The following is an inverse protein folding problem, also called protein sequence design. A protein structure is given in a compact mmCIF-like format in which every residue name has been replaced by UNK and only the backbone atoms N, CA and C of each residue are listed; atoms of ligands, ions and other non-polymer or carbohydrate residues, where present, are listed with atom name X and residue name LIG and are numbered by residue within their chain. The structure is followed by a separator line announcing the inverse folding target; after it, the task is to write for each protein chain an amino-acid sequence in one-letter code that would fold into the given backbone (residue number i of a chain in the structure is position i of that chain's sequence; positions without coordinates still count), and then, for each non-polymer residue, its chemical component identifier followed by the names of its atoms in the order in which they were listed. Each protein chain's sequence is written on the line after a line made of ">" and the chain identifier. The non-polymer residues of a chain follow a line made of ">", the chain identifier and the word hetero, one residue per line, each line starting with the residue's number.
data_IF_563984012216
#
_entry.id   IF_563984012216
#
_cell.length_a   1.000
_cell.length_b   1.000
_cell.length_c   1.000
_cell.angle_alpha   90.00
_cell.angle_beta   90.00
_cell.angle_gamma   90.00
#
_symmetry.space_group_name_H-M   'P 1'
#
loop_
_entity.id
_entity.type
_entity.pdbx_description
1 polymer ?
#
# COMPACT_ATOMS: atom_id res chain seq x y z
N UNK A 1 21.43 -2.37 2.74
CA UNK A 1 22.06 -2.49 4.32
C UNK A 1 21.85 -1.04 4.39
N UNK A 2 21.18 -1.07 5.64
CA UNK A 2 20.78 0.11 6.48
C UNK A 2 21.60 0.15 7.60
N UNK A 3 22.72 1.34 7.52
CA UNK A 3 24.33 1.34 8.45
C UNK A 3 23.81 2.83 8.34
N UNK A 4 24.32 3.28 9.81
CA UNK A 4 24.48 4.64 10.33
C UNK A 4 25.95 4.83 11.16
N UNK A 5 26.47 5.63 10.54
CA UNK A 5 27.59 6.24 11.24
C UNK A 5 27.32 6.95 12.48
N UNK A 6 27.89 6.87 13.64
CA UNK A 6 28.04 8.04 14.91
C UNK A 6 28.97 9.25 14.34
N UNK A 7 27.96 10.16 14.39
CA UNK A 7 28.62 11.88 14.25
C UNK A 7 29.42 12.47 15.05
N UNK A 8 29.97 13.39 14.98
CA UNK A 8 31.06 14.06 15.61
C UNK A 8 30.18 14.51 17.07
N UNK A 9 30.08 14.73 18.30
CA UNK A 9 29.45 15.55 19.18
C UNK A 9 28.05 14.64 19.48
N UNK A 10 27.73 13.80 18.57
CA UNK A 10 26.56 13.18 18.56
C UNK A 10 26.07 11.84 19.97
N UNK A 11 25.19 12.53 20.92
CA UNK A 11 24.65 11.40 21.57
C UNK A 11 24.27 10.15 21.29
N UNK A 12 24.51 9.19 22.20
CA UNK A 12 24.00 7.89 21.35
C UNK A 12 22.72 7.99 21.23
N UNK A 13 21.33 8.10 22.24
CA UNK A 13 19.87 8.54 21.91
C UNK A 13 19.35 9.32 20.37
N UNK A 14 20.57 9.65 19.94
CA UNK A 14 20.15 10.88 18.93
C UNK A 14 20.42 9.89 17.90
N UNK A 15 21.17 8.65 17.48
CA UNK A 15 21.98 7.87 16.63
C UNK A 15 21.05 6.77 16.38
N UNK A 16 20.33 6.23 17.75
CA UNK A 16 19.66 5.04 17.85
C UNK A 16 18.15 5.84 16.97
N UNK A 17 17.80 7.17 17.41
CA UNK A 17 16.73 7.60 16.59
C UNK A 17 16.78 7.98 15.44
N UNK A 18 18.09 8.47 14.79
CA UNK A 18 18.31 8.17 13.07
C UNK A 18 17.96 7.29 12.29
N UNK A 19 18.93 5.61 13.17
CA UNK A 19 18.36 4.82 13.29
C UNK A 19 16.94 3.73 12.80
N UNK A 20 16.26 4.23 13.71
CA UNK A 20 14.92 3.89 13.59
C UNK A 20 14.07 4.17 12.55
N UNK A 21 14.71 5.78 12.36
CA UNK A 21 13.72 6.80 11.34
C UNK A 21 14.49 5.65 9.74
N UNK A 22 16.11 5.37 9.91
CA UNK A 22 16.30 5.41 8.29
C UNK A 22 16.17 3.48 8.23
N UNK A 23 16.16 2.48 8.88
CA UNK A 23 14.91 1.48 8.99
C UNK A 23 13.59 1.68 8.72
N UNK A 24 12.67 2.55 9.55
CA UNK A 24 11.57 2.68 8.86
C UNK A 24 11.32 3.26 7.12
N UNK A 25 11.99 4.24 6.99
CA UNK A 25 12.24 4.44 5.21
C UNK A 25 12.47 3.56 4.42
N UNK A 26 13.62 2.87 4.66
CA UNK A 26 13.75 2.05 4.00
C UNK A 26 13.28 0.82 3.94
N UNK A 27 12.24 0.62 4.82
CA UNK A 27 10.77 -0.86 4.51
C UNK A 27 11.67 -1.87 4.93
N UNK A 28 12.87 -1.90 5.41
CA UNK A 28 13.82 -3.35 5.01
C UNK A 28 12.61 -4.50 6.31
N UNK A 29 12.01 -4.16 7.36
CA UNK A 29 11.23 -4.98 8.04
C UNK A 29 10.02 -5.30 7.45
N UNK A 30 9.22 -4.35 6.68
CA UNK A 30 8.08 -4.69 5.72
C UNK A 30 8.46 -5.52 4.13
N UNK A 31 9.74 -5.18 3.77
CA UNK A 31 10.21 -6.57 2.87
C UNK A 31 10.58 -7.60 3.27
N UNK A 32 11.23 -7.79 4.58
CA UNK A 32 11.54 -9.18 5.23
C UNK A 32 10.47 -9.69 5.68
N UNK A 33 9.41 -8.98 6.08
CA UNK A 33 7.57 -10.02 6.54
C UNK A 33 7.18 -10.15 5.56
N UNK A 34 7.28 -9.34 4.45
CA UNK A 34 6.48 -9.85 2.86
C UNK A 34 7.04 -11.28 2.69
N UNK A 35 8.41 -11.32 2.42
CA UNK A 35 8.97 -11.83 1.99
C UNK A 35 9.49 -13.57 2.80
N UNK A 36 8.44 -13.27 3.69
CA UNK A 36 8.83 -14.83 4.63
C UNK A 36 7.91 -16.00 4.37
N UNK A 37 7.02 -15.80 3.99
CA UNK A 37 6.44 -17.20 3.17
C UNK A 37 6.03 -16.81 1.83
N UNK A 38 6.24 -17.92 0.60
CA UNK A 38 6.50 -18.14 -0.99
C UNK A 38 5.03 -17.62 -0.89
N UNK A 39 4.90 -16.86 -1.47
CA UNK A 39 3.82 -16.01 -2.18
C UNK A 39 3.49 -16.58 -3.78
N UNK A 40 2.74 -17.30 -4.07
CA UNK A 40 2.10 -18.32 -5.28
C UNK A 40 2.34 -17.05 -6.39
N UNK A 41 2.69 -17.13 -7.38
CA UNK A 41 2.19 -16.29 -8.82
C UNK A 41 0.90 -16.59 -9.33
N UNK A 42 -0.14 -15.41 -9.55
CA UNK A 42 -0.97 -14.97 -9.26
C UNK A 42 -1.55 -15.63 -11.06
N UNK A 43 -2.33 -16.81 -11.20
CA UNK A 43 -3.17 -16.95 -12.53
C UNK A 43 -2.98 -15.62 -13.71
N UNK A 44 -3.26 -15.97 -14.75
CA UNK A 44 -3.55 -15.24 -15.96
C UNK A 44 -5.03 -14.24 -15.77
N UNK A 45 -6.26 -15.07 -15.53
CA UNK A 45 -7.42 -14.72 -14.81
C UNK A 45 -7.52 -13.93 -14.00
N UNK A 46 -6.83 -13.66 -12.82
CA UNK A 46 -6.43 -13.16 -11.38
C UNK A 46 -6.28 -12.03 -12.00
N UNK A 47 -5.00 -11.84 -12.91
CA UNK A 47 -4.17 -10.56 -12.96
C UNK A 47 -5.06 -9.79 -13.87
N UNK A 48 -5.92 -9.94 -15.22
CA UNK A 48 -6.69 -9.62 -15.71
C UNK A 48 -8.27 -8.79 -14.92
N UNK A 49 -8.49 -10.06 -13.84
CA UNK A 49 -9.71 -9.62 -13.14
C UNK A 49 -9.00 -8.73 -12.29
N UNK A 50 -7.92 -8.24 -11.60
CA UNK A 50 -7.50 -7.23 -11.03
C UNK A 50 -7.10 -5.81 -11.76
N UNK A 51 -6.77 -6.09 -12.51
CA UNK A 51 -6.39 -4.47 -13.95
C UNK A 51 -8.14 -3.98 -14.49
N UNK A 52 -9.29 -5.23 -14.68
CA UNK A 52 -10.50 -4.77 -14.76
C UNK A 52 -10.81 -3.87 -13.86
N UNK A 53 -10.73 -4.17 -12.48
CA UNK A 53 -10.91 -4.08 -11.33
C UNK A 53 -10.72 -2.71 -11.03
N UNK A 54 -9.52 -2.38 -11.27
CA UNK A 54 -8.65 -1.39 -10.82
C UNK A 54 -9.34 -0.37 -12.02
N UNK A 55 -9.54 -0.35 -12.82
CA UNK A 55 -9.88 0.45 -13.76
C UNK A 55 -11.23 1.03 -13.71
N UNK A 56 -12.77 0.30 -13.30
CA UNK A 56 -13.77 0.80 -12.56
C UNK A 56 -13.47 1.37 -11.05
N UNK A 57 -12.92 1.05 -10.00
CA UNK A 57 -12.13 1.85 -9.12
C UNK A 57 -11.72 3.16 -9.56
N UNK A 58 -11.22 3.22 -9.91
CA UNK A 58 -10.44 4.62 -11.10
C UNK A 58 -11.62 5.68 -11.38
N UNK A 59 -12.60 5.30 -12.27
CA UNK A 59 -13.60 5.20 -12.67
C UNK A 59 -14.63 5.62 -11.63
N UNK A 60 -15.15 5.43 -10.50
CA UNK A 60 -15.99 5.21 -9.55
C UNK A 60 -15.46 6.49 -8.57
N UNK A 61 -14.13 6.54 -8.57
CA UNK A 61 -13.26 7.22 -7.79
C UNK A 61 -13.11 9.03 -8.28
N UNK A 62 -13.41 8.99 -9.52
CA UNK A 62 -13.57 10.20 -10.66
C UNK A 62 -14.76 10.94 -10.51
N UNK A 63 -15.77 10.03 -10.53
CA UNK A 63 -17.55 9.82 -10.54
C UNK A 63 -17.64 10.57 -9.06
N UNK A 64 -17.18 9.91 -7.93
CA UNK A 64 -17.58 10.60 -6.88
C UNK A 64 -16.85 11.77 -6.42
N UNK A 65 -16.11 12.03 -6.77
CA UNK A 65 -15.23 13.41 -6.82
C UNK A 65 -16.03 14.68 -7.61
N UNK A 66 -16.03 14.16 -8.71
CA UNK A 66 -16.67 15.20 -9.61
C UNK A 66 -18.16 15.44 -8.87
N UNK A 67 -18.93 14.43 -8.03
CA UNK A 67 -20.23 14.62 -7.44
C UNK A 67 -19.93 15.20 -6.02
N UNK A 68 -18.94 15.74 -5.55
CA UNK A 68 -18.62 16.28 -4.01
C UNK A 68 -19.02 14.93 -2.90
N UNK A 69 -19.44 13.77 -3.66
CA UNK A 69 -19.76 12.89 -2.56
C UNK A 69 -19.00 12.10 -1.94
N UNK A 70 -17.60 12.24 -2.24
CA UNK A 70 -15.92 11.31 -1.72
C UNK A 70 -16.20 11.49 -0.04
N UNK A 71 -16.03 10.43 -0.25
CA UNK A 71 -16.27 9.95 1.77
C UNK A 71 -15.91 8.07 1.73
N UNK A 72 -15.07 8.03 2.34
CA UNK A 72 -14.40 6.68 2.82
C UNK A 72 -14.85 5.60 2.77
N UNK A 73 -16.36 5.70 3.38
CA UNK A 73 -17.46 4.90 3.99
C UNK A 73 -18.28 4.69 2.45
N UNK A 74 -18.77 5.76 1.51
CA UNK A 74 -19.52 6.20 0.32
C UNK A 74 -18.45 5.28 -0.54
N UNK A 75 -17.19 5.36 -0.52
CA UNK A 75 -16.64 4.82 -1.79
C UNK A 75 -16.48 3.37 -1.53
N UNK A 76 -16.43 2.55 0.08
CA UNK A 76 -16.13 1.35 -0.20
C UNK A 76 -17.64 0.68 0.11
N UNK A 77 -18.82 1.46 0.47
CA UNK A 77 -20.29 1.13 -0.40
C UNK A 77 -20.17 1.02 -1.75
N UNK A 78 -20.19 1.92 -2.49
CA UNK A 78 -20.04 1.69 -3.70
C UNK A 78 -18.85 0.39 -4.24
N UNK A 79 -18.21 0.35 -3.97
CA UNK A 79 -16.61 -0.70 -4.62
C UNK A 79 -17.45 -1.95 -3.86
N UNK A 80 -18.20 -2.32 -2.88
CA UNK A 80 -18.76 -3.36 -2.99
C UNK A 80 -19.74 -3.52 -3.98
N UNK A 81 -20.54 -2.68 -4.24
CA UNK A 81 -21.95 -2.58 -5.07
C UNK A 81 -21.36 -3.29 -6.25
N UNK A 82 -20.20 -2.37 -6.81
CA UNK A 82 -19.10 -2.74 -8.03
C UNK A 82 -18.78 -4.20 -7.99
N UNK A 83 -18.18 -4.92 -6.85
CA UNK A 83 -17.68 -6.11 -6.85
C UNK A 83 -18.89 -6.80 -7.25
N UNK A 84 -20.34 -6.84 -6.28
CA UNK A 84 -21.52 -7.85 -7.06
C UNK A 84 -21.65 -7.85 -8.40
N UNK A 85 -21.94 -6.77 -9.10
CA UNK A 85 -22.44 -6.10 -10.32
C UNK A 85 -21.03 -6.76 -11.40
N UNK A 86 -19.86 -6.86 -11.12
CA UNK A 86 -18.51 -7.61 -11.77
C UNK A 86 -18.48 -9.26 -11.89
N UNK A 87 -19.53 -9.43 -11.17
CA UNK A 87 -19.14 -11.22 -10.79
C UNK A 87 -17.65 -11.31 -10.58
N UNK A 88 -16.99 -10.59 -10.10
CA UNK A 88 -15.24 -10.83 -9.97
C UNK A 88 -14.58 -10.91 -8.77
#
# INVERSE_FOLDING_TARGET
>A
MVEVKRKQNESIGSLMRRFNRFVQRSGVLLKAKSSRYRQKKLTERKEKNAAIMGLHLSALRRKLEKLGKYDEDTFEEQKRKLKQELDL
#
